data_IF_115816554580
#
_entry.id   IF_115816554580
#
_cell.length_a   1.000
_cell.length_b   1.000
_cell.length_c   1.000
_cell.angle_alpha   90.00
_cell.angle_beta   90.00
_cell.angle_gamma   90.00
#
_symmetry.space_group_name_H-M   'P 1'
#
loop_
_entity.id
_entity.type
_entity.pdbx_description
1 polymer ?
#
# COMPACT_ATOMS: atom_id res chain seq x y z
N UNK A 1 7.45 13.03 18.01
CA UNK A 1 8.42 11.65 18.14
C UNK A 1 8.75 11.51 19.38
N UNK A 2 8.94 10.49 20.31
CA UNK A 2 9.37 9.79 21.66
C UNK A 2 10.80 10.30 21.63
N UNK A 3 10.93 11.49 22.01
CA UNK A 3 12.73 12.18 22.50
C UNK A 3 13.04 11.22 23.35
N UNK A 4 12.64 10.45 24.56
CA UNK A 4 12.82 9.80 25.76
C UNK A 4 12.66 8.71 26.07
N UNK A 5 12.46 7.87 24.76
CA UNK A 5 12.75 6.25 25.05
C UNK A 5 13.99 6.26 24.87
N UNK A 6 13.98 4.61 26.10
CA UNK A 6 15.09 3.94 25.90
C UNK A 6 15.57 3.63 24.45
N UNK A 7 17.12 3.64 24.20
CA UNK A 7 17.22 2.86 23.20
C UNK A 7 17.37 1.12 22.94
N UNK A 8 16.46 0.55 22.64
CA UNK A 8 16.13 -0.78 22.17
C UNK A 8 17.54 -1.69 21.98
N UNK A 9 18.45 -1.88 22.21
CA UNK A 9 19.78 -3.02 21.93
C UNK A 9 19.27 -4.51 21.86
N UNK A 10 18.44 -4.52 20.77
CA UNK A 10 18.65 -5.30 19.86
C UNK A 10 18.87 -5.25 18.33
N UNK A 11 19.81 -6.17 17.90
CA UNK A 11 20.58 -5.72 16.46
C UNK A 11 20.12 -6.30 15.58
N UNK A 12 18.20 -6.44 15.61
CA UNK A 12 17.22 -6.27 14.46
C UNK A 12 16.45 -4.61 14.34
N UNK A 13 17.01 -3.99 15.65
CA UNK A 13 16.30 -3.09 16.25
C UNK A 13 17.21 -1.59 15.24
N UNK A 14 16.50 -0.35 14.17
CA UNK A 14 16.98 0.34 14.05
C UNK A 14 16.57 2.21 14.27
N UNK A 15 16.86 3.02 14.49
CA UNK A 15 16.47 4.19 14.71
C UNK A 15 15.48 4.88 13.24
N UNK A 16 14.65 5.53 13.24
CA UNK A 16 13.85 6.08 12.02
C UNK A 16 14.70 6.84 11.03
N UNK A 17 15.34 7.50 11.89
CA UNK A 17 16.85 8.00 11.24
C UNK A 17 17.69 7.43 10.29
N UNK A 18 18.07 6.83 11.08
CA UNK A 18 18.96 5.39 10.48
C UNK A 18 18.62 4.40 9.32
N UNK A 19 16.79 4.17 9.19
CA UNK A 19 16.23 3.57 8.33
C UNK A 19 15.99 4.39 7.26
N UNK A 20 15.61 5.41 7.61
CA UNK A 20 15.97 7.14 5.63
C UNK A 20 16.69 7.55 5.32
N UNK A 21 17.87 7.11 6.29
CA UNK A 21 19.54 7.83 5.88
C UNK A 21 19.43 6.09 5.01
N UNK A 22 19.06 4.88 5.25
CA UNK A 22 19.35 3.66 4.37
C UNK A 22 18.81 3.86 3.12
N UNK A 23 17.31 4.40 3.17
CA UNK A 23 16.38 4.86 2.20
C UNK A 23 17.15 5.27 1.21
N UNK A 24 17.76 6.40 1.76
CA UNK A 24 18.42 7.58 1.17
C UNK A 24 19.43 6.40 -0.21
N UNK A 25 20.17 5.81 0.82
CA UNK A 25 21.45 5.37 0.00
C UNK A 25 21.12 4.04 -1.20
N UNK A 26 19.95 3.90 -1.19
CA UNK A 26 18.96 2.39 -1.75
C UNK A 26 18.02 2.95 -3.06
N UNK A 27 18.14 4.70 -3.26
CA UNK A 27 17.38 5.08 -3.74
C UNK A 27 17.46 4.59 -5.19
N UNK A 28 18.45 4.90 -5.86
CA UNK A 28 19.05 4.58 -7.37
C UNK A 28 18.66 3.03 -7.57
N UNK A 29 18.86 2.06 -6.73
CA UNK A 29 18.43 0.68 -6.75
C UNK A 29 17.17 0.53 -6.74
N UNK A 30 16.21 1.28 -5.82
CA UNK A 30 14.62 0.96 -5.83
C UNK A 30 14.13 1.46 -7.27
N UNK A 31 14.84 2.70 -7.41
CA UNK A 31 14.05 3.07 -9.03
C UNK A 31 14.46 2.63 -10.06
N UNK A 32 15.36 1.91 -10.26
CA UNK A 32 16.27 1.14 -10.91
C UNK A 32 15.16 -0.36 -11.25
N UNK A 33 14.16 -0.99 -9.85
CA UNK A 33 13.37 -1.97 -9.59
C UNK A 33 12.32 -1.61 -10.18
N UNK A 34 11.50 0.07 -10.31
CA UNK A 34 10.54 0.82 -10.70
C UNK A 34 10.83 0.78 -12.34
N UNK A 35 11.46 0.82 -12.64
CA UNK A 35 11.75 0.86 -14.56
C UNK A 35 11.63 0.01 -14.59
N UNK A 36 12.07 -1.39 -14.16
CA UNK A 36 11.78 -2.85 -14.40
C UNK A 36 9.97 -3.51 -14.54
N UNK A 37 9.13 -2.61 -13.56
CA UNK A 37 8.03 -3.30 -13.41
C UNK A 37 6.88 -2.46 -14.58
N UNK A 38 6.43 -4.11 -14.76
CA UNK A 38 5.38 -4.38 -15.97
C UNK A 38 3.93 -4.19 -15.46
N UNK A 39 3.23 -3.44 -16.07
CA UNK A 39 1.34 -3.75 -16.15
C UNK A 39 0.95 -5.11 -15.39
N UNK A 40 1.69 -6.34 -15.53
CA UNK A 40 1.48 -7.38 -15.51
C UNK A 40 1.65 -8.10 -14.33
N UNK A 41 2.78 -7.34 -13.99
CA UNK A 41 3.32 -8.09 -12.40
C UNK A 41 2.69 -8.06 -11.41
N UNK A 42 3.31 -8.75 -10.00
CA UNK A 42 1.91 -8.43 -9.00
C UNK A 42 2.09 -7.45 -8.28
N UNK A 43 1.35 -6.20 -7.92
CA UNK A 43 1.14 -5.47 -6.88
C UNK A 43 1.16 -5.95 -5.81
N UNK A 44 -0.08 -6.64 -5.43
CA UNK A 44 -0.50 -7.34 -3.97
C UNK A 44 -1.12 -8.78 -3.69
N UNK A 45 -1.21 -9.01 -2.55
CA UNK A 45 -1.68 -9.84 -2.07
C UNK A 45 -3.20 -9.18 -1.37
N UNK A 46 -4.11 -10.08 -1.49
CA UNK A 46 -5.20 -9.78 -0.57
C UNK A 46 -5.58 -11.28 -0.20
N UNK A 47 -6.13 -11.41 1.19
CA UNK A 47 -6.20 -12.52 1.78
C UNK A 47 -7.28 -12.95 2.28
N UNK A 48 -8.24 -13.80 1.21
CA UNK A 48 -9.98 -13.83 2.00
C UNK A 48 -10.37 -14.77 2.97
N UNK A 49 -11.08 -14.94 3.49
CA UNK A 49 -11.77 -15.79 4.39
C UNK A 49 -11.66 -17.54 3.69
N UNK A 50 -12.33 -17.49 2.28
CA UNK A 50 -12.68 -18.58 1.81
C UNK A 50 -14.24 -18.98 2.51
N UNK A 51 -14.83 -20.01 1.62
CA UNK A 51 -16.12 -20.43 2.38
C UNK A 51 -15.68 -21.63 2.26
N UNK A 52 -14.57 -22.35 2.21
CA UNK A 52 -14.39 -24.42 2.06
C UNK A 52 -12.93 -24.09 2.39
N UNK A 53 -11.90 -23.72 3.40
CA UNK A 53 -10.70 -23.97 4.27
C UNK A 53 -9.51 -23.02 4.30
N UNK A 54 -8.99 -23.10 4.80
CA UNK A 54 -7.47 -22.24 4.32
C UNK A 54 -7.72 -20.81 3.54
N UNK A 55 -7.45 -19.21 4.77
CA UNK A 55 -7.82 -17.87 3.79
C UNK A 55 -6.56 -18.41 2.15
N UNK A 56 -7.39 -17.62 0.94
CA UNK A 56 -6.60 -17.82 -0.38
C UNK A 56 -6.33 -16.18 -0.56
N UNK A 57 -5.09 -16.18 -0.79
CA UNK A 57 -4.04 -15.03 -1.13
C UNK A 57 -4.69 -14.65 -3.15
N UNK A 58 -5.57 -13.67 -3.18
CA UNK A 58 -5.86 -13.35 -4.83
C UNK A 58 -4.50 -12.73 -5.11
N UNK A 59 -3.83 -12.36 -6.11
CA UNK A 59 -2.95 -12.26 -6.61
C UNK A 59 -3.42 -10.62 -7.60
N UNK A 60 -3.22 -10.04 -7.39
CA UNK A 60 -4.00 -8.50 -7.91
C UNK A 60 -2.05 -7.74 -9.02
N UNK A 61 -2.51 -7.76 -10.06
CA UNK A 61 -1.57 -6.96 -11.22
C UNK A 61 -1.83 -5.59 -10.50
N UNK A 62 -0.29 -4.95 -11.05
CA UNK A 62 -0.34 -3.33 -11.00
C UNK A 62 -1.64 -3.25 -11.87
N UNK A 63 -1.77 -3.26 -13.43
CA UNK A 63 -2.99 -3.50 -14.40
C UNK A 63 -4.53 -3.38 -13.61
N UNK A 64 -4.48 -4.52 -13.01
CA UNK A 64 -5.62 -4.69 -12.44
C UNK A 64 -6.34 -3.91 -11.19
N UNK A 65 -5.10 -3.36 -10.28
CA UNK A 65 -5.23 -2.26 -9.27
C UNK A 65 -5.85 -1.05 -10.08
N UNK A 66 -4.91 -0.72 -10.87
CA UNK A 66 -4.73 0.57 -11.15
C UNK A 66 -6.38 1.27 -12.28
N UNK A 67 -6.43 0.24 -12.99
CA UNK A 67 -7.49 -0.01 -14.27
C UNK A 67 -8.92 -0.18 -12.80
N UNK A 68 -9.31 -0.68 -11.56
CA UNK A 68 -9.93 -0.39 -11.24
C UNK A 68 -10.24 0.57 -10.32
N UNK A 69 -9.01 1.45 -9.78
CA UNK A 69 -9.29 2.64 -9.40
C UNK A 69 -9.37 3.32 -10.19
N UNK A 70 -9.14 3.56 -11.31
CA UNK A 70 -9.38 4.80 -11.85
C UNK A 70 -10.60 4.78 -12.67
N UNK A 71 -11.47 3.57 -12.70
CA UNK A 71 -12.83 3.45 -12.69
C UNK A 71 -13.85 3.72 -11.74
N UNK A 72 -13.09 3.10 -10.56
CA UNK A 72 -14.20 3.37 -9.60
C UNK A 72 -13.60 5.01 -8.81
N UNK A 73 -12.84 5.92 -9.20
CA UNK A 73 -12.53 6.94 -9.44
C UNK A 73 -13.94 8.14 -9.88
N UNK A 74 -14.58 7.83 -11.24
CA UNK A 74 -15.87 8.00 -12.16
C UNK A 74 -16.98 7.92 -11.58
N UNK A 75 -17.02 7.16 -10.66
CA UNK A 75 -18.10 6.49 -9.64
C UNK A 75 -18.38 7.31 -8.22
N UNK A 76 -17.11 7.24 -7.68
CA UNK A 76 -17.10 7.56 -6.32
C UNK A 76 -16.56 8.88 -5.95
N UNK A 77 -15.66 9.59 -6.36
CA UNK A 77 -15.20 10.50 -6.29
C UNK A 77 -16.08 12.05 -6.76
N UNK A 78 -16.50 12.44 -5.82
CA UNK A 78 -17.67 13.23 -6.00
C UNK A 78 -17.01 14.73 -6.08
N UNK A 79 -17.30 15.61 -6.24
CA UNK A 79 -17.26 17.30 -5.60
C UNK A 79 -16.24 17.71 -5.05
N UNK A 80 -14.68 18.02 -5.14
CA UNK A 80 -13.63 18.22 -3.78
C UNK A 80 -14.24 19.07 -3.18
N UNK A 81 -15.09 20.23 -3.34
CA UNK A 81 -15.38 21.28 -2.26
C UNK A 81 -16.56 21.36 -1.92
N UNK A 82 -17.08 20.32 -2.03
CA UNK A 82 -18.55 20.14 -1.39
C UNK A 82 -18.86 18.34 -0.76
N UNK A 83 -17.91 17.94 -1.06
CA UNK A 83 -18.02 16.19 -0.28
C UNK A 83 -16.96 16.07 0.06
N UNK A 84 -17.17 14.75 0.93
CA UNK A 84 -16.05 14.02 2.03
C UNK A 84 -16.12 12.95 2.03
N UNK A 85 -15.32 11.88 1.77
CA UNK A 85 -15.02 10.33 1.68
C UNK A 85 -14.37 9.55 3.14
N UNK A 86 -15.48 9.60 3.82
CA UNK A 86 -14.65 8.95 5.12
C UNK A 86 -14.39 7.10 4.73
N UNK A 87 -13.33 6.35 5.13
CA UNK A 87 -12.97 5.24 4.57
C UNK A 87 -12.52 4.77 5.86
N UNK A 88 -13.31 3.57 6.66
CA UNK A 88 -12.83 3.29 8.04
C UNK A 88 -12.52 1.49 8.10
N UNK A 89 -12.88 0.70 7.13
CA UNK A 89 -12.87 -0.55 6.90
C UNK A 89 -11.07 -1.13 6.97
N UNK A 90 -10.96 -1.90 7.62
CA UNK A 90 -9.35 -2.32 7.58
C UNK A 90 -8.60 -2.41 6.09
N UNK A 91 -7.28 -1.83 6.00
CA UNK A 91 -6.57 -1.52 5.56
C UNK A 91 -6.39 -3.07 4.81
N UNK A 92 -6.34 -4.62 5.61
CA UNK A 92 -6.24 -5.84 5.10
C UNK A 92 -7.63 -6.01 3.98
N UNK A 93 -8.56 -4.58 3.71
CA UNK A 93 -9.63 -5.56 2.51
C UNK A 93 -9.31 -4.17 1.84
N UNK A 94 -9.60 -5.18 0.09
CA UNK A 94 -8.97 -4.41 -0.99
C UNK A 94 -9.81 -3.16 -0.97
N UNK A 95 -11.20 -3.34 -0.45
CA UNK A 95 -12.13 -1.74 -0.87
C UNK A 95 -12.16 -1.22 -0.27
N UNK A 96 -11.26 -0.83 1.66
CA UNK A 96 -10.50 0.21 1.99
C UNK A 96 -9.04 0.46 0.99
N UNK A 97 -8.22 -0.02 0.86
CA UNK A 97 -7.21 -0.16 -0.01
C UNK A 97 -7.61 0.79 -1.76
N UNK A 98 -8.19 0.14 -2.24
CA UNK A 98 -9.14 0.92 -3.18
C UNK A 98 -9.22 2.66 -2.92
N UNK A 99 -9.83 2.87 -2.15
CA UNK A 99 -10.24 4.19 -1.68
C UNK A 99 -9.19 5.16 -0.56
N UNK A 100 -8.35 4.48 -0.11
CA UNK A 100 -7.57 5.04 0.69
C UNK A 100 -5.90 5.05 0.17
N UNK A 101 -5.52 4.02 -0.76
CA UNK A 101 -4.21 3.93 -1.22
C UNK A 101 -3.98 4.12 -2.94
N UNK A 102 -4.58 3.59 -3.54
CA UNK A 102 -4.88 3.12 -4.97
C UNK A 102 -5.56 4.48 -5.90
N UNK A 103 -6.80 5.21 -5.33
CA UNK A 103 -7.24 6.08 -5.95
C UNK A 103 -6.56 7.36 -5.96
N UNK A 104 -6.25 8.21 -6.98
CA UNK A 104 -5.30 9.48 -7.23
C UNK A 104 -5.94 10.54 -6.12
#
# INVERSE_FOLDING_TARGET
MLKEADRVDDPTAQSFAAFLDEGRRRQDAAEARFAELQDGDLATLIYTSGTTGPPKGVMLTHHAVAWTAQTAAKVVVGDPDRDCMVSYLPLSHIAEQMFSVHLP
#
